data_IF_874014467491
#
_entry.id   IF_874014467491
#
_cell.length_a   1.000
_cell.length_b   1.000
_cell.length_c   1.000
_cell.angle_alpha   90.00
_cell.angle_beta   90.00
_cell.angle_gamma   90.00
#
_symmetry.space_group_name_H-M   'P 1'
#
loop_
_entity.id
_entity.type
_entity.pdbx_description
1 polymer ?
#
# COMPACT_ATOMS: atom_id res chain seq x y z
N UNK A 1 -28.76 -2.23 6.09
CA UNK A 1 -29.09 -2.70 4.47
C UNK A 1 -27.98 -3.78 5.04
N UNK A 2 -28.53 -5.47 4.86
CA UNK A 2 -28.08 -6.68 5.07
C UNK A 2 -26.42 -6.73 4.12
N UNK A 3 -25.44 -6.34 4.96
CA UNK A 3 -24.19 -6.83 3.78
C UNK A 3 -24.42 -7.63 3.43
N UNK A 4 -23.94 -8.33 1.62
CA UNK A 4 -24.56 -9.36 0.70
C UNK A 4 -23.04 -9.73 1.29
N UNK A 5 -23.05 -11.21 0.98
CA UNK A 5 -22.00 -12.49 1.08
C UNK A 5 -20.69 -11.28 0.30
N UNK A 6 -20.85 -10.82 -0.45
CA UNK A 6 -20.22 -10.89 -1.90
C UNK A 6 -18.75 -9.15 -0.69
N UNK A 7 -19.07 -8.80 0.14
CA UNK A 7 -18.52 -7.77 0.72
C UNK A 7 -17.73 -8.02 1.93
N UNK A 8 -17.81 -9.79 2.26
CA UNK A 8 -16.95 -10.35 3.05
C UNK A 8 -15.67 -10.69 2.82
N UNK A 9 -15.51 -10.78 1.20
CA UNK A 9 -14.24 -11.40 0.88
C UNK A 9 -13.85 -10.43 -0.37
N UNK A 10 -12.05 -9.68 -0.69
CA UNK A 10 -11.82 -9.12 -1.73
C UNK A 10 -10.45 -9.21 -1.95
N UNK A 11 -10.37 -8.30 -2.57
CA UNK A 11 -8.54 -7.58 -2.77
C UNK A 11 -8.22 -6.80 -1.79
N UNK A 12 -7.26 -6.92 -1.13
CA UNK A 12 -6.76 -5.65 0.01
C UNK A 12 -6.18 -4.10 -1.37
N UNK A 13 -5.49 -4.50 -2.47
CA UNK A 13 -5.69 -3.49 -3.28
C UNK A 13 -6.68 -4.13 -4.89
N UNK A 14 -7.64 -3.17 -5.07
CA UNK A 14 -8.38 -3.53 -6.26
C UNK A 14 -8.14 -2.27 -7.52
N UNK A 15 -8.69 -2.24 -8.42
CA UNK A 15 -8.71 -1.43 -9.46
C UNK A 15 -9.29 0.21 -9.08
N UNK A 16 -9.44 0.67 -7.85
CA UNK A 16 -9.69 1.73 -7.50
C UNK A 16 -8.74 1.99 -5.99
N UNK A 17 -8.42 1.18 -6.22
CA UNK A 17 -6.81 1.62 -4.90
C UNK A 17 -7.09 0.46 -3.72
N UNK A 18 -7.18 1.19 -2.64
CA UNK A 18 -6.85 0.24 -1.20
C UNK A 18 -8.18 -0.09 -0.76
N UNK A 19 -8.32 -0.71 0.03
CA UNK A 19 -9.34 -1.14 0.98
C UNK A 19 -9.55 -0.24 2.11
N UNK A 20 -10.69 0.34 2.08
CA UNK A 20 -10.31 1.14 3.09
C UNK A 20 -11.79 1.14 3.92
N UNK A 21 -11.31 1.76 5.19
CA UNK A 21 -13.03 1.93 6.12
C UNK A 21 -13.29 3.08 6.97
N UNK A 22 -14.20 3.60 6.52
CA UNK A 22 -14.43 4.80 7.68
C UNK A 22 -15.07 4.73 9.10
N UNK A 23 -14.82 5.16 9.67
CA UNK A 23 -14.70 5.22 11.86
C UNK A 23 -15.84 6.63 11.48
N UNK A 24 -16.93 6.30 12.56
CA UNK A 24 -17.84 7.39 13.34
C UNK A 24 -16.78 7.87 14.33
N UNK A 25 -16.19 7.37 15.41
CA UNK A 25 -15.30 7.35 16.06
C UNK A 25 -14.18 7.14 16.38
N UNK A 26 -13.45 7.99 16.95
CA UNK A 26 -11.72 7.25 17.48
C UNK A 26 -12.41 6.69 19.14
N UNK A 27 -11.05 5.53 18.97
CA UNK A 27 -10.64 5.25 20.31
C UNK A 27 -9.87 5.71 21.18
N UNK A 28 -9.78 6.21 22.68
CA UNK A 28 -9.01 6.12 22.99
C UNK A 28 -8.13 5.30 23.31
N UNK A 29 -7.24 5.73 24.88
CA UNK A 29 -5.52 4.90 25.10
C UNK A 29 -6.83 3.83 26.03
N UNK A 30 -7.96 3.08 26.05
CA UNK A 30 -8.87 2.13 27.26
C UNK A 30 -8.51 1.00 26.24
N UNK A 31 -7.72 1.24 25.39
CA UNK A 31 -8.27 0.26 24.43
C UNK A 31 -6.83 -0.85 24.92
N UNK A 32 -5.93 0.12 25.62
CA UNK A 32 -4.78 -0.34 26.27
C UNK A 32 -4.59 -1.29 27.55
N UNK A 33 -5.91 -0.92 28.05
CA UNK A 33 -6.20 -1.37 29.52
C UNK A 33 -6.14 0.00 30.52
N UNK A 34 -5.99 0.62 30.24
CA UNK A 34 -6.41 2.23 31.36
C UNK A 34 -7.18 2.15 31.38
N UNK A 35 -7.63 1.93 32.72
CA UNK A 35 -9.35 2.54 33.75
C UNK A 35 -10.06 2.47 32.35
N UNK A 36 -10.83 1.12 32.84
CA UNK A 36 -12.47 1.61 32.69
C UNK A 36 -13.09 1.76 33.61
N UNK A 37 -13.01 3.00 33.51
CA UNK A 37 -14.20 3.94 35.26
C UNK A 37 -15.53 3.85 34.67
N UNK A 38 -15.55 3.28 33.34
CA UNK A 38 -17.32 3.78 33.16
C UNK A 38 -18.00 1.96 32.38
N UNK A 39 -17.54 1.03 32.82
CA UNK A 39 -17.77 0.23 33.25
C UNK A 39 -18.36 -0.68 31.79
N UNK A 40 -17.69 -0.34 30.47
CA UNK A 40 -17.81 -0.73 29.39
C UNK A 40 -16.51 -2.15 29.34
N UNK A 41 -16.98 -2.78 28.64
CA UNK A 41 -15.75 -4.08 27.75
C UNK A 41 -14.11 -4.05 27.97
N UNK A 42 -14.09 -4.10 28.35
CA UNK A 42 -12.14 -4.13 28.76
C UNK A 42 -11.02 -4.76 27.93
N UNK A 43 -11.34 -3.60 27.02
CA UNK A 43 -10.35 -4.04 25.14
C UNK A 43 -9.14 -3.78 25.85
N UNK A 44 -8.47 -4.93 25.53
CA UNK A 44 -6.64 -4.83 26.16
C UNK A 44 -6.03 -5.71 25.00
N UNK A 45 -5.53 -4.21 23.43
CA UNK A 45 -4.90 -5.37 22.45
C UNK A 45 -3.66 -5.51 23.00
N UNK A 46 -3.05 -5.45 24.41
CA UNK A 46 -1.60 -5.22 24.66
C UNK A 46 -1.31 -6.76 25.44
N UNK A 47 -0.49 -7.38 25.29
CA UNK A 47 -0.36 -9.04 25.89
C UNK A 47 0.53 -8.96 26.64
N UNK A 48 1.04 -7.98 27.37
CA UNK A 48 1.44 -7.88 28.79
C UNK A 48 0.57 -8.23 29.67
N UNK A 49 0.28 -9.76 30.05
CA UNK A 49 -0.36 -9.95 31.39
C UNK A 49 0.31 -8.74 33.00
N UNK A 50 -0.23 -8.94 33.48
CA UNK A 50 0.40 -8.66 35.16
C UNK A 50 1.54 -9.34 35.76
N UNK A 51 2.01 -9.94 34.46
CA UNK A 51 3.35 -11.30 35.36
C UNK A 51 4.30 -11.09 34.46
N UNK A 52 4.22 -10.30 33.61
CA UNK A 52 5.20 -10.11 32.38
C UNK A 52 4.86 -11.42 30.96
N UNK A 53 4.30 -12.36 31.24
CA UNK A 53 4.23 -13.14 30.18
C UNK A 53 3.02 -12.68 28.68
N UNK A 54 3.82 -13.10 27.55
CA UNK A 54 3.21 -12.85 26.55
C UNK A 54 1.76 -13.53 26.22
N UNK A 55 0.81 -12.97 26.08
CA UNK A 55 -0.19 -13.47 25.52
C UNK A 55 -0.51 -13.70 24.15
N UNK A 56 -1.15 -14.15 23.20
CA UNK A 56 -1.50 -14.45 21.65
C UNK A 56 -2.55 -12.56 22.10
N UNK A 57 -2.92 -11.87 20.66
CA UNK A 57 -3.36 -11.44 20.72
C UNK A 57 -5.14 -11.90 20.64
N UNK A 58 -6.04 -10.70 21.44
CA UNK A 58 -7.10 -11.38 21.82
C UNK A 58 -8.22 -12.00 20.33
N UNK A 59 -9.39 -12.65 21.02
CA UNK A 59 -10.29 -13.38 19.61
C UNK A 59 -10.85 -12.07 18.86
N UNK A 60 -11.03 -12.13 18.09
CA UNK A 60 -12.02 -10.83 17.19
C UNK A 60 -13.26 -10.54 17.69
N UNK A 61 -14.24 -11.35 18.39
CA UNK A 61 -15.23 -10.52 19.05
C UNK A 61 -14.87 -10.23 20.37
N UNK A 62 -13.61 -10.22 20.61
CA UNK A 62 -13.44 -8.77 22.07
C UNK A 62 -13.46 -7.44 21.68
N UNK A 63 -12.95 -7.33 20.34
CA UNK A 63 -12.10 -6.36 19.25
C UNK A 63 -13.62 -5.50 18.68
N UNK A 64 -14.88 -4.85 19.63
CA UNK A 64 -15.95 -4.28 19.02
C UNK A 64 -15.90 -3.13 18.26
N UNK A 65 -14.47 -2.38 18.45
CA UNK A 65 -14.15 -1.04 17.94
C UNK A 65 -13.29 -1.36 16.76
N UNK A 66 -12.82 -2.39 16.55
CA UNK A 66 -11.50 -2.78 15.32
C UNK A 66 -12.78 -3.30 14.08
N UNK A 67 -12.15 -2.95 12.88
CA UNK A 67 -12.57 -4.11 11.55
C UNK A 67 -11.21 -4.93 11.44
N UNK A 68 -11.25 -6.07 11.49
CA UNK A 68 -10.63 -6.95 11.34
C UNK A 68 -10.49 -7.81 9.83
N UNK A 69 -9.63 -8.02 9.49
CA UNK A 69 -9.55 -8.81 8.66
C UNK A 69 -8.40 -10.52 8.41
N UNK A 70 -8.91 -11.37 7.97
CA UNK A 70 -8.11 -12.27 7.71
C UNK A 70 -7.26 -11.91 6.33
N UNK A 71 -6.00 -12.57 6.22
CA UNK A 71 -4.95 -12.25 4.85
C UNK A 71 -5.19 -13.70 4.37
N UNK A 72 -5.09 -13.83 2.51
CA UNK A 72 -4.45 -15.21 1.98
C UNK A 72 -3.84 -14.67 0.61
N UNK A 73 -2.93 -14.57 0.54
CA UNK A 73 -1.97 -15.83 1.80
C UNK A 73 -1.69 -14.59 2.62
N UNK A 74 -0.96 -15.54 3.72
CA UNK A 74 -0.12 -14.26 4.61
C UNK A 74 1.20 -13.74 4.08
N UNK A 75 1.35 -12.27 4.68
CA UNK A 75 1.90 -11.53 3.83
C UNK A 75 3.41 -11.86 4.87
N UNK A 76 4.40 -11.66 4.57
CA UNK A 76 5.61 -11.92 4.81
C UNK A 76 6.26 -10.69 5.21
N UNK A 77 7.14 -10.39 6.20
CA UNK A 77 7.78 -9.13 6.40
C UNK A 77 9.09 -9.14 6.48
N UNK A 78 9.96 -8.50 6.22
CA UNK A 78 11.40 -7.90 6.58
C UNK A 78 11.72 -8.34 7.74
N UNK A 79 12.85 -9.21 8.44
CA UNK A 79 12.86 -9.30 9.42
C UNK A 79 13.16 -8.46 10.82
N UNK A 80 14.06 -7.35 10.08
CA UNK A 80 13.92 -5.69 10.54
C UNK A 80 12.52 -5.21 11.04
N UNK A 81 11.55 -5.12 10.21
CA UNK A 81 11.08 -4.84 10.32
C UNK A 81 10.01 -5.70 11.09
N UNK A 82 9.98 -6.62 11.19
CA UNK A 82 8.54 -6.85 12.02
C UNK A 82 9.50 -6.73 13.82
N UNK A 83 10.60 -6.85 13.75
CA UNK A 83 11.42 -6.27 15.06
C UNK A 83 11.34 -4.63 15.50
N UNK A 84 11.24 -4.02 14.40
CA UNK A 84 10.62 -2.90 14.85
C UNK A 84 9.07 -2.56 15.13
N UNK A 85 8.29 -3.05 14.74
CA UNK A 85 7.01 -2.86 15.08
C UNK A 85 6.49 -4.13 16.16
N UNK A 86 7.16 -5.19 16.42
CA UNK A 86 7.06 -6.48 17.34
C UNK A 86 7.84 -6.30 18.61
N UNK A 87 7.19 -6.74 19.92
CA UNK A 87 7.95 -6.84 20.78
C UNK A 87 8.49 -8.02 20.87
N UNK A 88 9.66 -8.14 20.20
CA UNK A 88 10.64 -9.52 19.54
C UNK A 88 11.60 -9.72 20.21
N UNK A 89 12.07 -10.25 21.26
CA UNK A 89 13.36 -10.41 21.98
C UNK A 89 14.74 -11.09 21.08
N UNK A 90 14.36 -11.49 20.00
CA UNK A 90 15.15 -12.15 18.59
C UNK A 90 14.37 -12.28 17.24
N UNK A 91 15.49 -12.11 16.38
CA UNK A 91 14.31 -12.03 14.91
C UNK A 91 14.11 -13.58 14.61
N UNK A 92 12.56 -12.72 14.27
CA UNK A 92 12.08 -14.32 13.80
C UNK A 92 11.33 -14.10 12.32
N UNK A 93 11.07 -15.43 11.67
CA UNK A 93 10.57 -15.29 10.29
C UNK A 93 8.66 -15.24 10.66
N UNK A 94 8.33 -13.64 10.54
CA UNK A 94 6.99 -13.11 10.77
C UNK A 94 6.56 -12.95 9.29
N UNK A 95 4.83 -13.64 9.38
CA UNK A 95 4.13 -12.95 8.20
C UNK A 95 2.78 -12.46 9.33
N UNK A 96 1.80 -11.44 8.10
CA UNK A 96 1.22 -11.07 8.89
C UNK A 96 -0.53 -11.59 8.66
N UNK A 97 -0.91 -12.57 9.09
CA UNK A 97 -2.34 -13.45 9.19
C UNK A 97 -3.37 -12.95 9.30
N UNK A 98 -3.37 -11.79 10.09
CA UNK A 98 -4.32 -10.84 10.09
C UNK A 98 -4.67 -9.26 10.40
N UNK A 99 -5.02 -8.62 9.79
CA UNK A 99 -4.88 -6.80 10.31
C UNK A 99 -6.55 -6.61 11.04
N UNK A 100 -6.13 -5.61 11.81
CA UNK A 100 -6.52 -4.73 12.90
C UNK A 100 -6.81 -3.53 12.63
N UNK A 101 -8.01 -2.75 12.40
CA UNK A 101 -8.02 -1.32 11.79
C UNK A 101 -8.44 -0.85 12.92
N UNK A 102 -8.56 0.24 13.68
CA UNK A 102 -9.11 1.54 14.36
C UNK A 102 -9.06 3.14 14.20
N UNK A 103 -9.68 3.81 14.30
CA UNK A 103 -9.36 5.05 14.37
C UNK A 103 -8.94 5.62 15.70
N UNK A 104 -7.74 6.14 15.66
CA UNK A 104 -7.19 6.37 17.31
C UNK A 104 -6.94 8.16 17.50
N UNK A 105 -7.43 8.41 18.78
CA UNK A 105 -7.08 9.69 19.34
C UNK A 105 -6.17 9.86 20.16
N UNK A 106 -5.58 8.54 20.87
CA UNK A 106 -5.07 8.65 22.14
C UNK A 106 -3.77 8.91 22.50
N UNK A 107 -3.11 8.48 23.35
CA UNK A 107 -1.19 9.19 23.39
C UNK A 107 -0.39 8.11 23.77
N UNK A 108 -0.86 7.30 24.39
CA UNK A 108 -0.38 6.18 24.95
C UNK A 108 0.45 5.13 24.67
N UNK A 109 0.28 5.24 23.26
CA UNK A 109 1.73 4.35 22.25
C UNK A 109 2.60 5.30 22.33
N UNK A 110 3.00 6.61 22.52
CA UNK A 110 4.65 6.74 22.77
C UNK A 110 4.90 5.98 24.16
N UNK A 111 4.20 5.66 24.86
CA UNK A 111 4.60 5.51 26.27
C UNK A 111 5.38 3.85 25.69
N UNK A 112 4.42 3.62 25.21
CA UNK A 112 4.67 1.95 24.56
C UNK A 112 6.11 2.09 23.19
N UNK A 113 6.73 3.23 22.97
CA UNK A 113 6.73 2.96 21.91
C UNK A 113 6.99 2.12 20.14
N UNK A 114 5.67 2.36 20.33
CA UNK A 114 4.98 1.89 19.02
C UNK A 114 5.40 2.65 17.90
N UNK A 115 5.50 1.88 16.38
CA UNK A 115 6.18 2.29 15.73
C UNK A 115 5.22 3.65 14.83
N UNK A 116 5.18 5.05 14.66
CA UNK A 116 4.42 6.16 13.98
C UNK A 116 4.93 6.20 12.67
N UNK A 117 3.83 5.84 11.63
CA UNK A 117 3.93 5.89 10.10
C UNK A 117 3.66 7.03 9.36
N UNK A 118 4.11 7.58 8.88
CA UNK A 118 3.59 8.99 7.93
C UNK A 118 3.73 8.91 6.71
N UNK A 119 2.53 8.25 5.92
CA UNK A 119 2.17 7.97 4.51
C UNK A 119 1.77 9.33 3.94
N UNK A 120 2.04 9.99 3.13
CA UNK A 120 1.58 11.02 2.77
C UNK A 120 0.50 11.89 3.63
N UNK A 121 -0.26 12.36 4.04
CA UNK A 121 -1.33 13.25 4.87
C UNK A 121 -1.45 12.59 5.64
N UNK A 122 -1.40 11.14 5.79
CA UNK A 122 -1.88 10.54 6.80
C UNK A 122 -0.82 9.69 7.44
N UNK A 123 -1.85 9.65 8.66
CA UNK A 123 -1.11 9.00 10.03
C UNK A 123 -1.48 7.89 10.56
N UNK A 124 -0.37 6.89 10.93
CA UNK A 124 -0.68 6.01 11.49
C UNK A 124 0.19 5.19 12.24
N UNK A 125 -0.22 4.32 13.68
CA UNK A 125 0.68 3.91 14.55
C UNK A 125 0.39 2.30 14.34
N UNK A 126 1.30 1.35 13.76
CA UNK A 126 1.48 0.08 13.61
C UNK A 126 2.34 -0.44 14.71
N UNK A 127 1.96 -1.48 15.04
CA UNK A 127 2.63 -2.91 15.38
C UNK A 127 1.35 -4.35 15.67
N UNK A 128 2.89 -5.21 15.51
CA UNK A 128 2.16 -6.56 15.61
C UNK A 128 2.47 -7.65 16.68
N UNK A 129 1.26 -8.66 17.19
CA UNK A 129 1.30 -9.37 18.45
C UNK A 129 1.23 -10.73 18.03
N UNK A 130 1.79 -12.15 18.22
CA UNK A 130 1.38 -13.26 17.83
C UNK A 130 -0.31 -13.50 17.92
N UNK A 131 -0.52 -13.91 16.65
CA UNK A 131 -1.93 -14.02 15.83
C UNK A 131 -2.18 -15.30 17.20
N UNK A 132 -3.92 -15.52 17.36
CA UNK A 132 -4.50 -16.54 18.07
C UNK A 132 -4.80 -17.22 16.83
N UNK A 133 -4.91 -16.65 15.62
CA UNK A 133 -5.28 -17.69 14.46
C UNK A 133 -3.64 -18.33 13.96
N UNK A 134 -3.46 -19.50 14.30
CA UNK A 134 -2.63 -20.47 13.51
C UNK A 134 -3.11 -20.40 12.09
N UNK A 135 -3.14 -19.01 11.01
CA UNK A 135 -3.03 -19.35 9.55
C UNK A 135 -1.63 -19.45 8.41
N UNK A 136 -0.45 -18.81 9.31
CA UNK A 136 0.39 -18.69 8.14
C UNK A 136 0.97 -20.06 7.57
N UNK A 137 1.50 -19.80 6.48
CA UNK A 137 2.35 -20.82 5.75
C UNK A 137 3.32 -21.68 6.92
N UNK A 138 3.70 -22.80 6.46
CA UNK A 138 4.46 -23.54 7.57
C UNK A 138 5.50 -22.94 7.80
N UNK A 139 6.40 -21.85 6.73
CA UNK A 139 7.83 -21.13 7.15
C UNK A 139 8.03 -19.92 8.10
N UNK A 140 6.43 -19.20 8.21
CA UNK A 140 6.64 -17.96 8.95
C UNK A 140 5.55 -18.22 10.44
N UNK A 141 6.03 -17.37 11.61
CA UNK A 141 5.36 -17.07 12.73
C UNK A 141 4.04 -16.36 12.09
N UNK A 142 3.19 -16.68 12.55
CA UNK A 142 1.37 -16.16 12.41
C UNK A 142 0.99 -14.74 13.26
N UNK A 143 1.26 -13.34 12.84
CA UNK A 143 1.32 -12.00 13.44
C UNK A 143 -0.44 -11.53 13.19
N UNK A 144 -0.53 -10.98 14.05
CA UNK A 144 -1.70 -9.60 13.59
C UNK A 144 -0.86 -8.22 13.62
N UNK A 145 -1.30 -7.73 12.64
CA UNK A 145 -0.90 -5.99 12.30
C UNK A 145 -2.07 -5.43 13.03
N UNK A 146 -1.96 -4.61 13.76
CA UNK A 146 -2.29 -3.29 14.22
C UNK A 146 -2.26 -1.82 13.94
N UNK A 147 -3.37 -1.71 13.01
CA UNK A 147 -2.76 -0.29 12.24
C UNK A 147 -4.01 0.60 12.92
N UNK A 148 -3.46 1.39 14.09
CA UNK A 148 -4.80 2.21 14.80
C UNK A 148 -4.19 3.94 13.56
N UNK A 149 -5.18 4.51 13.06
CA UNK A 149 -5.04 5.30 12.03
C UNK A 149 -5.42 6.84 12.94
N UNK A 150 -4.61 7.53 12.19
CA UNK A 150 -4.89 9.22 13.50
C UNK A 150 -6.32 9.96 12.48
N UNK A 151 -6.87 9.26 11.01
CA UNK A 151 -8.00 9.61 10.76
C UNK A 151 -8.77 9.23 10.83
N UNK A 152 -10.06 9.66 10.56
CA UNK A 152 -11.37 8.51 10.27
C UNK A 152 -11.34 7.46 8.84
N UNK A 153 -10.51 7.68 7.82
CA UNK A 153 -10.66 6.92 7.01
C UNK A 153 -9.71 6.38 6.88
N UNK A 154 -9.66 4.84 7.29
CA UNK A 154 -8.30 3.79 7.51
C UNK A 154 -8.10 3.16 6.67
N UNK A 155 -7.10 2.44 6.14
CA UNK A 155 -7.17 1.66 4.90
C UNK A 155 -5.46 0.59 5.30
N UNK A 156 -5.52 -0.32 4.30
CA UNK A 156 -4.21 -0.96 4.47
C UNK A 156 -3.34 -0.80 3.73
N UNK A 157 -3.04 -0.05 2.94
CA UNK A 157 -1.95 0.08 2.44
C UNK A 157 -0.53 0.75 3.58
N UNK A 158 -0.50 0.56 4.75
CA UNK A 158 0.57 -0.11 5.28
C UNK A 158 1.45 -1.19 5.70
N UNK A 159 0.51 -2.16 5.19
CA UNK A 159 0.61 -3.64 4.54
C UNK A 159 1.88 -3.73 4.05
N UNK A 160 1.88 -3.12 2.72
CA UNK A 160 2.58 -2.55 1.41
C UNK A 160 3.93 -1.79 1.94
N UNK A 161 4.00 -0.94 2.84
CA UNK A 161 4.93 -0.39 3.20
C UNK A 161 6.24 -0.91 4.02
N UNK A 162 5.25 -1.73 4.98
CA UNK A 162 6.11 -2.85 6.15
C UNK A 162 6.86 -3.64 5.30
N UNK A 163 5.54 -4.02 3.98
CA UNK A 163 6.26 -5.41 3.57
C UNK A 163 8.01 -4.75 2.11
N UNK A 164 8.19 -3.37 2.47
CA UNK A 164 9.40 -3.11 1.98
C UNK A 164 9.39 -3.49 0.62
N UNK A 165 8.54 -2.43 -0.23
CA UNK A 165 8.42 -2.75 -1.75
C UNK A 165 10.14 -2.64 -2.63
N UNK A 166 10.89 -1.62 -1.97
CA UNK A 166 12.37 -1.00 -2.51
C UNK A 166 13.03 -2.51 -2.17
N UNK A 167 13.50 -2.98 -0.75
CA UNK A 167 14.60 -4.23 -0.88
C UNK A 167 14.08 -5.61 -0.92
N UNK A 168 12.56 -5.59 -0.18
CA UNK A 168 11.73 -7.08 -0.63
C UNK A 168 10.38 -6.89 -1.63
N UNK A 169 10.47 -6.69 -2.93
CA UNK A 169 9.62 -6.57 -3.76
C UNK A 169 8.77 -7.72 -4.02
N UNK A 170 9.56 -9.09 -3.46
CA UNK A 170 8.98 -10.19 -3.52
C UNK A 170 7.76 -10.19 -2.36
N UNK A 171 8.01 -9.70 -1.17
CA UNK A 171 6.81 -9.43 -0.12
C UNK A 171 5.97 -8.37 -0.24
N UNK A 172 6.06 -7.29 -0.80
CA UNK A 172 4.94 -6.20 -1.23
C UNK A 172 4.52 -6.45 -2.27
N UNK A 173 4.59 -7.40 -3.59
CA UNK A 173 4.16 -7.91 -4.24
C UNK A 173 3.10 -8.91 -4.13
N UNK A 174 3.08 -9.25 -3.05
CA UNK A 174 2.38 -10.86 -2.69
C UNK A 174 1.15 -9.75 -1.94
N UNK A 175 1.09 -8.53 -1.20
CA UNK A 175 -0.11 -7.59 -0.88
C UNK A 175 -0.48 -7.07 -2.02
N UNK A 176 0.07 -6.57 -3.14
CA UNK A 176 -1.07 -6.50 -4.36
C UNK A 176 -2.29 -7.45 -4.97
N UNK A 177 -1.33 -8.83 -4.49
CA UNK A 177 -2.43 -10.10 -4.63
C UNK A 177 -3.52 -10.46 -3.60
N UNK A 178 -2.68 -10.16 -2.42
CA UNK A 178 -3.72 -11.02 -1.15
C UNK A 178 -5.60 -10.35 -0.98
N UNK A 179 -6.08 -11.33 -1.04
CA UNK A 179 -7.18 -11.10 -0.72
C UNK A 179 -7.53 -11.10 1.16
N UNK A 180 -8.47 -10.07 1.43
CA UNK A 180 -9.06 -10.27 2.37
C UNK A 180 -10.15 -11.09 2.73
N UNK A 181 -10.37 -11.69 4.28
CA UNK A 181 -11.41 -12.17 4.45
C UNK A 181 -11.92 -11.19 5.99
N UNK A 182 -13.06 -10.70 5.98
CA UNK A 182 -13.88 -9.92 6.77
C UNK A 182 -14.03 -10.90 8.04
N UNK A 183 -13.68 -10.56 9.49
CA UNK A 183 -14.17 -11.20 10.27
C UNK A 183 -14.63 -10.55 11.76
N UNK A 184 -14.63 -8.86 11.46
CA UNK A 184 -14.97 -8.16 12.53
C UNK A 184 -17.05 -8.37 12.65
N UNK A 185 -17.54 -8.61 13.85
CA UNK A 185 -18.72 -8.74 14.17
C UNK A 185 -19.92 -7.46 14.07
N UNK A 186 -19.36 -6.46 13.91
CA UNK A 186 -19.83 -5.00 12.63
C UNK A 186 -19.87 -4.97 11.31
N UNK A 187 -21.37 -4.58 11.20
CA UNK A 187 -21.49 -4.47 9.41
C UNK A 187 -20.34 -2.86 9.16
N UNK A 188 -19.59 -3.11 8.66
CA UNK A 188 -18.79 -1.70 8.01
C UNK A 188 -19.31 -1.57 6.57
N UNK A 189 -19.06 -0.75 6.03
CA UNK A 189 -19.05 0.20 4.65
C UNK A 189 -17.97 0.17 4.08
N UNK A 190 -16.86 -0.66 3.02
CA UNK A 190 -15.86 -0.41 2.71
C UNK A 190 -15.89 0.38 1.23
N UNK A 191 -15.02 1.47 1.17
CA UNK A 191 -14.52 2.34 0.06
C UNK A 191 -13.31 2.16 -0.87
N UNK A 192 -12.95 2.28 -1.58
CA UNK A 192 -11.73 2.56 -1.94
C UNK A 192 -11.20 3.91 -2.25
N UNK A 193 -9.54 3.57 -2.13
CA UNK A 193 -8.98 5.03 -1.86
C UNK A 193 -7.68 4.92 -2.62
N UNK A 194 -7.66 5.78 -3.86
CA UNK A 194 -6.28 5.95 -4.88
C UNK A 194 -5.63 6.61 -4.16
N UNK A 195 -4.22 6.72 -3.62
CA UNK A 195 -3.57 7.85 -2.72
C UNK A 195 -3.08 8.89 -3.75
N UNK A 196 -2.90 8.64 -4.90
CA UNK A 196 -2.41 9.62 -5.66
C UNK A 196 -3.24 10.61 -5.59
N UNK A 197 -4.84 10.33 -5.27
CA UNK A 197 -5.61 11.35 -5.62
C UNK A 197 -5.88 12.72 -4.32
N UNK A 198 -5.23 12.24 -3.29
CA UNK A 198 -4.40 13.37 -2.56
C UNK A 198 -3.64 14.01 -2.79
N UNK A 199 -3.09 13.95 -3.83
CA UNK A 199 -2.23 15.27 -4.66
C UNK A 199 -2.29 15.83 -5.75
N UNK A 200 -3.32 15.26 -6.49
CA UNK A 200 -3.93 15.87 -7.67
C UNK A 200 -5.55 15.80 -7.88
N UNK A 201 -5.91 16.11 -8.72
CA UNK A 201 -7.56 15.91 -9.17
C UNK A 201 -7.75 15.09 -10.56
N UNK A 202 -7.97 13.26 -9.51
CA UNK A 202 -7.85 12.38 -10.37
C UNK A 202 -9.01 12.58 -11.26
N UNK A 203 -10.08 13.16 -11.40
CA UNK A 203 -11.11 12.87 -12.24
C UNK A 203 -10.61 13.98 -13.89
N UNK A 204 -10.00 14.53 -14.10
CA UNK A 204 -9.00 15.15 -15.12
C UNK A 204 -7.77 13.88 -15.69
N UNK A 205 -7.37 12.89 -15.34
CA UNK A 205 -6.12 12.33 -15.36
C UNK A 205 -6.39 11.05 -15.97
N UNK A 206 -5.69 10.26 -15.91
CA UNK A 206 -5.78 8.91 -16.78
C UNK A 206 -6.58 8.11 -15.55
N UNK A 207 -6.62 8.42 -14.04
CA UNK A 207 -7.39 7.77 -12.88
C UNK A 207 -9.16 8.43 -13.19
N UNK A 208 -9.21 8.89 -13.99
CA UNK A 208 -10.87 9.54 -14.64
C UNK A 208 -10.91 9.15 -15.69
N UNK A 209 -9.58 8.36 -16.05
CA UNK A 209 -10.56 8.00 -17.53
C UNK A 209 -11.53 7.04 -17.87
N UNK A 210 -12.73 6.93 -18.85
CA UNK A 210 -13.62 5.70 -18.96
C UNK A 210 -12.54 4.23 -19.33
N UNK A 211 -13.62 3.39 -17.99
CA UNK A 211 -12.88 2.00 -18.10
C UNK A 211 -11.10 1.60 -18.23
N UNK A 212 -11.00 2.89 -16.79
CA UNK A 212 -9.76 2.78 -16.03
C UNK A 212 -9.53 1.66 -15.60
N UNK A 213 -10.81 0.91 -14.72
CA UNK A 213 -10.89 -0.19 -14.33
C UNK A 213 -10.42 -1.19 -14.76
N UNK A 214 -10.88 -2.04 -16.10
CA UNK A 214 -10.39 -2.73 -17.24
C UNK A 214 -9.17 -2.28 -17.62
N UNK A 215 -8.49 -1.17 -18.03
CA UNK A 215 -7.36 -1.18 -18.65
C UNK A 215 -5.99 -1.01 -18.09
N UNK A 216 -6.30 0.63 -17.79
CA UNK A 216 -5.06 1.54 -16.70
C UNK A 216 -4.74 0.33 -15.28
N UNK A 217 -5.35 0.25 -14.21
CA UNK A 217 -5.72 -0.18 -13.06
C UNK A 217 -5.43 -1.58 -13.15
N UNK A 218 -6.02 -2.43 -14.29
CA UNK A 218 -5.61 -3.78 -14.30
C UNK A 218 -3.98 -3.86 -14.87
N UNK A 219 -3.60 -3.37 -15.93
CA UNK A 219 -2.03 -3.46 -15.84
C UNK A 219 -1.58 -3.10 -14.71
N UNK A 220 -1.77 -2.28 -13.94
CA UNK A 220 -1.35 -1.21 -12.78
C UNK A 220 -0.89 -2.26 -12.01
N UNK A 221 -2.04 -3.27 -11.61
CA UNK A 221 -1.93 -3.81 -10.85
C UNK A 221 -1.00 -5.65 -11.00
N UNK A 222 -1.28 -5.68 -12.32
CA UNK A 222 -0.40 -6.80 -12.86
C UNK A 222 1.09 -6.21 -12.55
N UNK A 223 1.69 -5.05 -12.64
CA UNK A 223 3.11 -4.47 -12.33
C UNK A 223 3.08 -4.67 -10.94
N UNK A 224 2.39 -4.40 -10.10
CA UNK A 224 2.39 -4.48 -8.59
C UNK A 224 2.24 -6.00 -8.37
N UNK A 225 1.82 -6.56 -8.96
CA UNK A 225 1.83 -8.26 -8.65
C UNK A 225 3.17 -8.73 -8.92
N UNK A 226 4.19 -8.20 -9.69
CA UNK A 226 5.49 -8.76 -10.34
C UNK A 226 6.59 -7.91 -9.74
N UNK A 227 7.12 -8.90 -8.65
CA UNK A 227 8.51 -8.50 -7.79
C UNK A 227 9.34 -8.01 -8.44
N UNK A 228 9.26 -8.52 -9.73
CA UNK A 228 10.82 -8.06 -10.67
C UNK A 228 10.52 -6.39 -10.78
N UNK A 229 8.80 -6.42 -11.43
CA UNK A 229 8.89 -5.26 -12.27
C UNK A 229 8.25 -4.06 -10.99
N UNK A 230 7.74 -4.47 -9.63
CA UNK A 230 7.56 -3.67 -8.27
C UNK A 230 8.71 -3.34 -8.04
N UNK A 231 9.78 -4.31 -8.05
CA UNK A 231 11.75 -3.62 -7.09
C UNK A 231 11.59 -2.75 -8.41
N UNK A 232 11.95 -2.63 -10.02
CA UNK A 232 12.16 -1.69 -10.16
C UNK A 232 11.68 -0.29 -10.75
N UNK A 233 10.50 -0.71 -10.57
CA UNK A 233 9.33 0.69 -10.54
C UNK A 233 10.06 1.38 -9.32
N UNK A 234 9.86 1.25 -8.42
CA UNK A 234 10.44 1.67 -7.29
C UNK A 234 11.86 2.28 -7.19
N UNK A 235 13.05 1.28 -7.87
CA UNK A 235 14.61 1.51 -7.76
C UNK A 235 14.58 3.05 -8.77
N UNK A 236 13.57 3.24 -10.23
CA UNK A 236 13.45 4.31 -10.82
C UNK A 236 13.05 5.19 -10.25
N UNK A 237 12.12 5.64 -9.01
CA UNK A 237 11.80 6.60 -8.06
C UNK A 237 13.29 7.11 -7.57
N UNK A 238 14.10 6.60 -7.32
CA UNK A 238 15.36 7.13 -6.54
C UNK A 238 16.89 6.87 -7.75
N UNK A 239 16.42 6.05 -8.40
CA UNK A 239 17.91 6.23 -9.15
C UNK A 239 17.35 5.84 -10.42
N UNK A 240 17.94 7.43 -11.18
CA UNK A 240 17.70 7.68 -12.80
C UNK A 240 19.20 7.25 -13.40
N UNK A 241 20.10 6.78 -12.77
CA UNK A 241 21.19 6.23 -14.03
C UNK A 241 20.74 5.92 -15.46
N UNK A 242 21.69 5.42 -16.41
CA UNK A 242 21.50 5.57 -17.88
C UNK A 242 20.89 3.97 -17.56
N UNK A 243 21.23 2.82 -16.43
CA UNK A 243 21.65 1.59 -16.76
C UNK A 243 19.97 1.46 -16.15
N UNK A 244 19.52 2.21 -14.87
CA UNK A 244 18.32 1.41 -13.94
C UNK A 244 17.22 2.11 -15.50
N UNK A 245 17.39 3.05 -16.31
CA UNK A 245 16.39 3.99 -16.99
C UNK A 245 16.29 2.70 -18.44
N UNK A 246 17.33 2.34 -18.61
CA UNK A 246 17.54 1.49 -19.60
C UNK A 246 16.80 0.19 -19.37
N UNK A 247 16.87 -0.62 -17.80
CA UNK A 247 15.98 -1.56 -17.40
C UNK A 247 14.96 -1.57 -17.91
N UNK A 248 14.37 0.06 -17.21
CA UNK A 248 12.55 0.52 -16.80
C UNK A 248 12.31 0.39 -18.31
N UNK A 249 12.67 1.24 -19.90
CA UNK A 249 12.25 1.10 -20.78
C UNK A 249 12.51 -0.26 -21.27
N UNK A 250 13.19 -1.67 -21.00
CA UNK A 250 13.12 -2.92 -21.73
C UNK A 250 11.65 -3.52 -20.88
N UNK A 251 11.30 -3.21 -19.44
CA UNK A 251 10.50 -3.33 -18.88
C UNK A 251 9.14 -2.68 -19.09
N UNK A 252 9.10 -2.10 -19.82
CA UNK A 252 7.80 -1.24 -20.20
C UNK A 252 7.20 0.36 -19.17
N UNK A 253 8.31 0.38 -18.05
CA UNK A 253 7.85 1.32 -17.12
C UNK A 253 8.39 2.58 -17.64
N UNK A 254 8.80 2.91 -18.70
CA UNK A 254 10.03 4.51 -18.67
C UNK A 254 9.26 4.67 -20.53
N UNK A 255 9.03 5.58 -20.66
CA UNK A 255 8.74 6.09 -21.90
C UNK A 255 10.20 6.38 -22.94
N UNK A 256 11.06 6.88 -22.64
CA UNK A 256 11.70 6.83 -23.40
C UNK A 256 13.38 5.68 -23.56
N UNK A 257 13.69 5.40 -24.62
CA UNK A 257 14.88 4.91 -24.56
C UNK A 257 16.22 5.50 -24.05
N UNK A 258 17.30 5.70 -22.81
CA UNK A 258 18.38 5.95 -23.01
C UNK A 258 19.51 5.62 -23.46
N UNK A 259 19.76 5.36 -24.35
CA UNK A 259 20.40 4.84 -25.95
C UNK A 259 19.87 5.41 -27.29
N UNK A 260 18.62 6.23 -27.05
CA UNK A 260 18.73 6.71 -28.04
C UNK A 260 19.22 7.48 -29.10
N UNK A 261 19.93 8.20 -29.91
CA UNK A 261 20.60 9.54 -30.19
C UNK A 261 19.44 10.26 -30.78
N UNK A 262 19.78 11.70 -30.49
CA UNK A 262 18.82 12.70 -30.88
C UNK A 262 18.39 12.31 -32.54
N UNK A 263 18.54 11.48 -33.17
CA UNK A 263 17.94 11.32 -34.89
C UNK A 263 16.95 9.96 -34.71
N UNK A 264 17.15 9.27 -33.49
CA UNK A 264 16.63 8.03 -33.44
C UNK A 264 15.13 7.94 -32.52
N UNK A 265 14.77 9.58 -32.00
CA UNK A 265 13.60 9.53 -31.27
C UNK A 265 12.54 9.70 -32.46
N UNK A 266 12.72 10.33 -33.35
CA UNK A 266 12.02 10.04 -35.17
C UNK A 266 11.36 8.31 -34.89
N UNK A 267 12.65 7.85 -34.90
CA UNK A 267 11.93 5.66 -35.27
C UNK A 267 10.95 5.49 -34.19
N UNK A 268 10.86 6.03 -33.01
CA UNK A 268 10.25 6.13 -31.79
C UNK A 268 8.88 6.52 -31.91
N UNK A 269 8.96 7.72 -32.75
CA UNK A 269 7.43 8.10 -33.08
C UNK A 269 6.95 7.79 -34.10
N UNK A 270 7.86 7.18 -34.78
CA UNK A 270 7.32 6.16 -36.41
C UNK A 270 6.61 4.88 -36.07
N UNK A 271 7.35 4.36 -34.73
CA UNK A 271 6.86 3.11 -34.72
C UNK A 271 5.67 3.59 -33.69
N UNK A 272 5.89 4.34 -32.52
CA UNK A 272 4.03 4.73 -32.26
C UNK A 272 3.12 5.71 -32.80
N UNK A 273 3.55 5.88 -34.31
CA UNK A 273 2.41 6.74 -35.05
C UNK A 273 2.07 5.16 -35.75
N UNK A 274 2.93 4.26 -36.22
CA UNK A 274 2.53 2.91 -36.40
C UNK A 274 1.25 2.05 -35.69
N UNK A 275 1.81 2.12 -34.43
CA UNK A 275 0.58 1.73 -33.57
C UNK A 275 -0.37 2.56 -32.92
N UNK A 276 -1.13 3.50 -33.10
CA UNK A 276 -2.01 4.50 -33.35
C UNK A 276 -2.36 4.95 -31.91
N UNK A 277 -1.68 5.29 -30.88
CA UNK A 277 -1.91 6.16 -30.14
C UNK A 277 -1.49 7.96 -30.38
N UNK A 278 -2.40 8.54 -30.91
CA UNK A 278 -2.30 10.20 -30.97
C UNK A 278 -1.41 11.23 -30.12
N UNK A 279 -2.14 10.61 -28.59
CA UNK A 279 -1.67 10.95 -27.60
C UNK A 279 -0.53 10.85 -27.22
N UNK A 280 0.40 9.92 -27.48
CA UNK A 280 1.88 9.38 -27.83
C UNK A 280 2.46 10.11 -27.99
N UNK A 281 1.98 10.23 -29.06
CA UNK A 281 2.64 11.06 -30.71
C UNK A 281 3.02 12.33 -29.74
N UNK A 282 1.70 13.20 -29.73
CA UNK A 282 1.72 14.77 -28.92
C UNK A 282 2.53 14.83 -27.30
N UNK A 283 3.03 13.56 -26.81
CA UNK A 283 3.40 13.37 -25.61
C UNK A 283 5.13 13.59 -25.84
N UNK A 284 5.69 12.39 -27.30
CA UNK A 284 6.54 12.45 -27.36
C UNK A 284 7.44 13.87 -28.39
N UNK A 285 6.32 14.22 -28.98
CA UNK A 285 6.59 15.75 -29.61
C UNK A 285 7.01 16.80 -28.82
N UNK A 286 6.61 16.81 -28.00
CA UNK A 286 7.21 17.89 -27.18
C UNK A 286 8.33 17.34 -26.03
N UNK A 287 9.10 16.32 -25.93
CA UNK A 287 10.31 15.96 -25.48
C UNK A 287 11.26 16.04 -26.45
N UNK A 288 10.92 16.11 -27.95
CA UNK A 288 11.83 16.38 -28.92
C UNK A 288 13.51 17.57 -28.82
N UNK A 289 12.27 18.82 -28.10
CA UNK A 289 13.05 19.63 -27.34
C UNK A 289 13.87 19.58 -26.19
N UNK A 290 13.33 18.76 -25.88
CA UNK A 290 13.54 18.72 -23.83
C UNK A 290 14.82 17.83 -24.24
N UNK A 291 15.83 17.52 -23.16
CA UNK A 291 17.13 17.14 -22.82
C UNK A 291 16.83 15.34 -22.75
N UNK A 292 17.26 14.22 -22.89
CA UNK A 292 16.75 12.76 -22.86
C UNK A 292 16.86 12.53 -21.58
N UNK A 293 17.33 13.55 -21.16
CA UNK A 293 17.42 13.08 -18.76
C UNK A 293 16.07 13.68 -18.58
N UNK A 294 15.16 14.06 -19.46
CA UNK A 294 13.21 14.16 -18.27
C UNK A 294 12.64 12.79 -19.19
N UNK A 295 13.01 11.95 -18.93
CA UNK A 295 12.34 10.55 -19.31
C UNK A 295 11.00 10.51 -18.10
N UNK A 296 9.89 9.97 -18.70
CA UNK A 296 8.59 9.99 -17.87
C UNK A 296 8.23 8.42 -17.86
N UNK A 297 7.53 8.24 -16.87
CA UNK A 297 6.98 6.77 -16.30
C UNK A 297 5.79 6.92 -17.55
N UNK A 298 5.57 5.70 -18.27
CA UNK A 298 4.45 5.05 -18.78
C UNK A 298 2.88 5.54 -18.18
N UNK A 299 2.11 5.61 -18.96
CA UNK A 299 0.76 6.09 -18.09
C UNK A 299 0.48 4.47 -17.36
N UNK A 300 0.78 3.50 -17.58
CA UNK A 300 0.42 2.18 -16.61
C UNK A 300 1.65 2.30 -15.39
N UNK A 301 2.89 2.80 -15.90
CA UNK A 301 3.68 3.10 -14.52
C UNK A 301 3.35 3.79 -14.13
N UNK A 302 2.95 5.15 -14.12
CA UNK A 302 2.47 6.31 -13.38
C UNK A 302 1.13 5.51 -12.67
N UNK A 303 0.10 5.01 -13.18
CA UNK A 303 -0.96 4.41 -12.92
C UNK A 303 -0.77 3.57 -11.23
N UNK A 304 0.19 2.31 -11.76
CA UNK A 304 1.25 1.79 -10.56
C UNK A 304 1.53 2.56 -9.11
N UNK A 305 2.30 3.45 -9.82
CA UNK A 305 2.68 4.56 -8.36
C UNK A 305 1.50 5.08 -7.79
N UNK A 306 0.60 5.47 -8.54
CA UNK A 306 -0.83 6.01 -8.12
C UNK A 306 -1.16 5.14 -6.58
N UNK A 307 -1.05 3.96 -6.92
CA UNK A 307 -1.14 3.12 -5.78
C UNK A 307 -0.12 2.97 -4.19
N UNK A 308 0.63 3.22 -4.85
CA UNK A 308 1.98 3.35 -3.65
C UNK A 308 2.31 5.12 -3.57
N UNK A 309 1.32 6.32 -3.81
CA UNK A 309 1.62 7.39 -3.69
C UNK A 309 2.05 8.03 -2.51
N UNK A 310 1.81 7.48 -1.36
CA UNK A 310 1.94 7.86 0.06
C UNK A 310 3.30 7.59 0.39
N UNK A 311 3.38 6.72 -0.23
CA UNK A 311 4.83 5.98 0.51
C UNK A 311 5.99 6.66 -0.40
N UNK A 312 5.65 7.41 -1.44
CA UNK A 312 6.68 7.83 -2.29
C UNK A 312 6.77 9.40 -1.92
N UNK A 313 7.81 10.06 -2.75
CA UNK A 313 8.34 11.33 -2.83
C UNK A 313 7.53 12.10 -3.73
N UNK A 314 5.75 11.68 -3.84
CA UNK A 314 5.00 11.81 -5.18
C UNK A 314 4.88 13.86 -4.96
N UNK A 315 5.05 14.50 -4.38
CA UNK A 315 5.02 16.35 -5.06
C UNK A 315 6.63 16.32 -5.72
N UNK A 316 7.44 15.89 -5.27
CA UNK A 316 8.28 15.57 -6.42
C UNK A 316 8.61 15.55 -7.59
N UNK A 317 7.86 14.09 -7.72
CA UNK A 317 7.90 13.63 -8.91
C UNK A 317 7.08 14.30 -9.41
N UNK A 318 5.80 14.99 -9.52
CA UNK A 318 4.73 15.33 -9.70
C UNK A 318 5.93 17.25 -10.05
N UNK A 319 6.16 17.71 -8.97
CA UNK A 319 7.33 18.62 -9.54
C UNK A 319 8.11 18.79 -10.49
N UNK A 320 8.58 17.27 -10.90
CA UNK A 320 9.53 16.89 -12.40
C UNK A 320 9.00 16.82 -13.02
N UNK A 321 7.72 16.60 -13.23
CA UNK A 321 6.73 16.23 -14.66
C UNK A 321 7.47 14.47 -14.62
N UNK A 322 7.39 13.90 -14.22
CA UNK A 322 7.96 12.25 -14.41
C UNK A 322 6.65 11.37 -14.10
N UNK A 323 5.49 12.17 -13.65
CA UNK A 323 4.21 11.15 -14.09
C UNK A 323 3.68 11.18 -15.05
N UNK A 324 3.07 10.71 -16.07
CA UNK A 324 2.39 10.49 -17.12
C UNK A 324 0.78 10.59 -16.71
N UNK A 325 0.18 11.93 -16.47
CA UNK A 325 -0.95 11.91 -16.34
C UNK A 325 -2.18 11.88 -17.28
N UNK A 326 -1.81 11.88 -18.16
CA UNK A 326 -2.46 12.15 -19.52
C UNK A 326 -2.12 10.58 -20.09
N UNK A 327 -3.51 10.25 -20.94
CA UNK A 327 -3.12 9.22 -21.58
C UNK A 327 -3.03 9.76 -23.18
#
# INVERSE_FOLDING_TARGET
MRMQKRDRMGHVVGPLGWLQARFAAPVGDHIFGADSSYGGPVVNITPMGASGAFKPAPPFEDLPEFVCFTLMPAIPLPQYRAMDIGYHSKTLSTSVTTVCMAYYAGKAYRQRKFMELRLGPRKYIVFIWPDSLAAAALAHMSHRLYILCGQPDCDLSPLFVLADPLHYPQYASVVARALYMYVSPRDVQFSRWLPICEYVDCRNTIFGSPGYETSFAKAALDILSSPEKLGLLFRLVFDKSKESRRAGFTAGLWTLDPDALPGDIWAQIEDAVKRRDAAQIRDLLQHVNEPPDKGQFTAIATAALGYAAHALPTPILLGQGLLRLTV
#
